data_IF_699004318965
#
_entry.id   IF_699004318965
#
_cell.length_a   1.000
_cell.length_b   1.000
_cell.length_c   1.000
_cell.angle_alpha   90.00
_cell.angle_beta   90.00
_cell.angle_gamma   90.00
#
_symmetry.space_group_name_H-M   'P 1'
#
loop_
_entity.id
_entity.type
_entity.pdbx_description
1 polymer ?
#
# COMPACT_ATOMS: atom_id res chain seq x y z
N UNK A 1 -18.44 -13.22 -33.86
CA UNK A 1 -18.60 -11.43 -33.34
C UNK A 1 -18.22 -12.03 -31.70
N UNK A 2 -18.57 -13.32 -31.30
CA UNK A 2 -19.02 -13.84 -29.95
C UNK A 2 -17.29 -14.01 -29.11
N UNK A 3 -16.73 -14.84 -30.36
CA UNK A 3 -15.58 -15.18 -29.69
C UNK A 3 -14.26 -14.55 -29.06
N UNK A 4 -14.68 -13.39 -29.68
CA UNK A 4 -13.01 -12.25 -29.88
C UNK A 4 -13.30 -11.73 -28.11
N UNK A 5 -14.87 -10.87 -28.03
CA UNK A 5 -15.50 -10.86 -26.84
C UNK A 5 -14.62 -11.75 -25.44
N UNK A 6 -15.16 -12.97 -25.60
CA UNK A 6 -14.49 -13.37 -24.42
C UNK A 6 -13.12 -13.80 -24.17
N UNK A 7 -12.22 -14.06 -25.11
CA UNK A 7 -10.99 -13.66 -25.08
C UNK A 7 -10.07 -12.50 -24.79
N UNK A 8 -10.67 -11.41 -24.99
CA UNK A 8 -10.45 -10.09 -24.64
C UNK A 8 -11.00 -9.78 -22.91
N UNK A 9 -11.80 -10.25 -22.61
CA UNK A 9 -12.59 -10.25 -21.14
C UNK A 9 -11.24 -11.28 -19.93
N UNK A 10 -11.26 -12.73 -20.51
CA UNK A 10 -10.31 -13.32 -20.35
C UNK A 10 -8.32 -13.03 -19.80
N UNK A 11 -8.52 -12.18 -20.84
CA UNK A 11 -6.78 -11.33 -21.01
C UNK A 11 -7.12 -10.38 -20.02
N UNK A 12 -7.88 -9.29 -19.99
CA UNK A 12 -8.08 -8.30 -19.09
C UNK A 12 -7.90 -8.52 -17.72
N UNK A 13 -8.32 -9.72 -17.27
CA UNK A 13 -8.17 -10.26 -15.60
C UNK A 13 -7.12 -11.02 -15.39
N UNK A 14 -6.37 -11.54 -16.72
CA UNK A 14 -5.12 -12.33 -16.10
C UNK A 14 -3.89 -11.26 -15.91
N UNK A 15 -3.06 -10.12 -15.12
CA UNK A 15 -2.38 -9.83 -15.14
C UNK A 15 -1.26 -10.24 -14.30
N UNK A 16 -0.18 -10.89 -14.39
CA UNK A 16 1.00 -11.82 -13.50
C UNK A 16 1.82 -10.34 -13.36
N UNK A 17 1.42 -9.04 -13.84
CA UNK A 17 2.22 -7.64 -13.26
C UNK A 17 1.67 -7.68 -11.96
N UNK A 18 -0.13 -7.83 -11.78
CA UNK A 18 -0.97 -7.45 -10.63
C UNK A 18 0.43 -7.97 -9.26
N UNK A 19 0.43 -6.61 -8.09
CA UNK A 19 0.78 -7.13 -7.26
C UNK A 19 -0.27 -7.08 -5.82
N UNK A 20 -0.63 -7.54 -5.17
CA UNK A 20 -1.82 -7.06 -3.87
C UNK A 20 -1.17 -6.94 -2.84
N UNK A 21 -1.21 -5.93 -2.04
CA UNK A 21 -1.03 -5.64 -1.15
C UNK A 21 -1.87 -5.64 0.41
N UNK A 22 -1.95 -6.63 1.37
CA UNK A 22 -2.63 -6.87 2.47
C UNK A 22 -2.66 -5.59 3.36
N UNK A 23 -3.61 -4.43 3.72
CA UNK A 23 -3.26 -3.81 4.51
C UNK A 23 -3.60 -3.89 5.95
N UNK A 24 -4.74 -4.93 5.96
CA UNK A 24 -5.93 -5.24 7.32
C UNK A 24 -5.03 -4.60 8.85
N UNK A 25 -3.46 -5.19 9.02
CA UNK A 25 -3.64 -4.82 10.35
C UNK A 25 -2.83 -3.45 10.07
N UNK A 26 -1.86 -2.55 9.19
CA UNK A 26 -1.78 -1.33 9.37
C UNK A 26 -3.15 -0.17 9.16
N UNK A 27 -4.18 -0.65 7.99
CA UNK A 27 -5.07 0.39 8.12
C UNK A 27 -6.24 0.14 9.21
N UNK A 28 -6.27 -1.38 9.33
CA UNK A 28 -7.42 -1.66 10.39
C UNK A 28 -6.80 -1.06 12.26
N UNK A 29 -5.76 -1.03 12.09
CA UNK A 29 -4.98 -0.19 13.23
C UNK A 29 -4.87 1.04 13.62
N UNK A 30 -5.72 2.05 11.97
CA UNK A 30 -6.28 3.18 12.42
C UNK A 30 -7.19 3.15 13.13
N UNK A 31 -8.27 2.26 13.03
CA UNK A 31 -9.57 1.71 14.19
C UNK A 31 -9.45 1.93 15.31
N UNK A 32 -8.43 1.11 16.27
CA UNK A 32 -7.76 0.98 17.61
C UNK A 32 -6.45 1.32 17.64
N UNK A 33 -6.29 2.68 17.38
CA UNK A 33 -4.90 2.89 17.58
C UNK A 33 -3.52 1.93 17.62
N UNK A 34 -3.88 1.21 16.75
CA UNK A 34 -2.67 -0.23 16.33
C UNK A 34 -2.43 -1.06 17.47
N UNK A 35 -3.71 -1.25 18.19
CA UNK A 35 -3.43 -2.23 19.25
C UNK A 35 -4.47 -3.77 19.28
N UNK A 36 -3.91 -4.11 18.38
CA UNK A 36 -4.05 -5.59 17.76
C UNK A 36 -2.84 -6.43 18.82
N UNK A 37 -3.84 -7.62 18.38
CA UNK A 37 -2.62 -8.68 19.87
C UNK A 37 -1.94 -9.13 18.63
N UNK A 38 -0.42 -9.88 19.34
CA UNK A 38 0.49 -10.88 18.59
C UNK A 38 0.15 -11.74 17.95
N UNK A 39 -1.05 -12.35 18.75
CA UNK A 39 -1.69 -13.73 18.39
C UNK A 39 -2.61 -13.13 16.69
N UNK A 40 -3.38 -12.26 16.86
CA UNK A 40 -3.85 -11.79 15.83
C UNK A 40 -3.38 -11.30 14.88
N UNK A 41 -2.13 -10.95 14.98
CA UNK A 41 -1.41 -10.43 13.84
C UNK A 41 -0.67 -11.14 12.90
N UNK A 42 -0.20 -12.64 14.00
CA UNK A 42 0.44 -13.10 13.52
C UNK A 42 -0.52 -14.54 12.91
N UNK A 43 -1.97 -15.08 13.26
CA UNK A 43 -2.96 -15.24 12.07
C UNK A 43 -3.08 -14.72 10.90
N UNK A 44 -3.01 -13.52 11.07
CA UNK A 44 -3.46 -12.54 9.71
C UNK A 44 -2.53 -12.88 9.01
N UNK A 45 -0.81 -12.30 9.21
CA UNK A 45 0.50 -13.11 8.49
C UNK A 45 0.39 -13.88 7.98
N UNK A 46 -0.12 -15.01 8.98
CA UNK A 46 0.05 -17.03 8.41
C UNK A 46 -1.29 -17.23 7.27
N UNK A 47 -2.41 -16.24 7.13
CA UNK A 47 -3.26 -16.71 6.50
C UNK A 47 -3.40 -15.80 5.06
N UNK A 48 -2.58 -14.31 5.07
CA UNK A 48 -2.05 -14.02 3.91
C UNK A 48 -1.18 -14.36 2.99
N UNK A 49 0.33 -15.19 3.84
CA UNK A 49 1.47 -16.02 3.39
C UNK A 49 1.13 -17.31 2.79
N UNK A 50 -0.44 -18.07 3.56
CA UNK A 50 -0.86 -19.15 2.81
C UNK A 50 -1.82 -18.77 1.90
N UNK A 51 -2.45 -17.71 1.37
CA UNK A 51 -3.43 -17.16 0.29
C UNK A 51 -2.50 -16.82 -1.16
N UNK A 52 -1.12 -16.20 -0.66
CA UNK A 52 0.12 -16.23 -1.95
C UNK A 52 0.12 -14.58 -2.30
N UNK A 53 -0.61 -13.86 -1.21
CA UNK A 53 -0.46 -12.59 -1.37
C UNK A 53 1.31 -11.75 -1.74
N UNK A 54 1.10 -10.97 -2.54
CA UNK A 54 2.43 -10.51 -3.15
C UNK A 54 3.33 -9.66 -1.72
N UNK A 55 1.98 -9.11 -0.83
CA UNK A 55 3.23 -8.19 -0.18
C UNK A 55 1.87 -8.15 1.37
N UNK A 56 2.41 -8.28 2.51
CA UNK A 56 1.70 -8.06 3.93
C UNK A 56 2.27 -6.78 4.61
N UNK A 57 1.43 -5.76 5.03
CA UNK A 57 1.63 -4.55 5.50
C UNK A 57 1.15 -4.52 6.52
N UNK A 58 2.34 -4.68 7.72
CA UNK A 58 1.93 -5.40 9.34
C UNK A 58 1.60 -3.69 10.12
N UNK A 59 2.12 -2.50 9.76
CA UNK A 59 1.90 -1.69 10.46
C UNK A 59 2.66 -0.62 10.08
N UNK A 60 2.78 0.66 10.75
CA UNK A 60 3.68 1.39 10.72
C UNK A 60 5.09 1.27 11.76
N UNK A 61 6.24 2.30 10.45
CA UNK A 61 7.28 2.81 11.38
C UNK A 61 7.66 4.09 11.58
N UNK A 62 6.52 4.40 13.02
CA UNK A 62 6.76 5.82 13.20
C UNK A 62 7.45 5.93 14.22
N UNK A 63 8.17 7.65 14.36
CA UNK A 63 9.20 7.90 15.58
C UNK A 63 7.92 7.65 16.87
N UNK A 64 9.04 7.23 17.75
CA UNK A 64 8.24 7.15 19.54
C UNK A 64 8.30 8.33 19.80
N UNK A 65 8.93 9.74 19.55
CA UNK A 65 8.70 10.90 20.19
C UNK A 65 7.98 11.68 19.86
N UNK A 66 6.93 10.79 18.64
CA UNK A 66 5.71 11.53 18.27
C UNK A 66 4.78 11.03 18.43
N UNK A 67 5.02 9.85 18.57
CA UNK A 67 3.63 9.00 19.09
C UNK A 67 3.83 8.42 20.42
N UNK A 68 3.50 8.32 21.93
CA UNK A 68 3.76 8.00 22.99
C UNK A 68 3.51 5.92 22.99
N UNK A 69 4.57 5.26 22.94
CA UNK A 69 4.36 3.91 23.51
C UNK A 69 3.13 3.11 24.59
N UNK A 70 2.48 4.54 25.44
CA UNK A 70 1.62 4.40 26.27
C UNK A 70 0.01 4.80 25.61
N UNK A 71 0.15 4.96 24.35
CA UNK A 71 -1.05 5.42 24.17
C UNK A 71 -1.39 4.80 22.40
N UNK A 72 -0.33 4.34 22.01
CA UNK A 72 -0.56 3.87 20.50
C UNK A 72 0.09 2.24 20.98
N UNK A 73 -0.55 1.17 20.20
CA UNK A 73 0.01 -0.13 20.08
C UNK A 73 1.26 -0.19 19.34
N UNK A 74 1.57 -1.65 19.61
CA UNK A 74 2.67 -2.02 18.97
C UNK A 74 3.08 -1.92 17.57
N UNK A 75 1.74 -2.38 17.09
CA UNK A 75 1.89 -2.00 15.02
C UNK A 75 2.02 -0.25 14.62
N UNK A 76 2.06 0.50 15.76
CA UNK A 76 2.56 2.12 15.01
C UNK A 76 3.76 2.01 15.13
N UNK A 77 4.63 0.99 15.80
CA UNK A 77 5.76 1.72 15.41
C UNK A 77 7.08 0.09 14.87
N UNK A 78 6.27 -0.80 14.53
CA UNK A 78 6.91 -1.97 14.08
C UNK A 78 8.33 -2.32 14.49
N UNK A 79 8.30 -2.60 15.37
CA UNK A 79 9.83 -2.83 15.97
C UNK A 79 10.24 -4.56 15.57
N UNK A 80 11.26 -4.28 15.77
CA UNK A 80 11.76 -5.37 14.70
C UNK A 80 11.66 -6.50 15.66
N UNK A 81 11.66 -6.56 17.11
CA UNK A 81 11.91 -7.71 17.73
C UNK A 81 10.14 -8.02 17.24
N UNK A 82 9.34 -7.18 17.68
CA UNK A 82 7.70 -7.69 17.25
C UNK A 82 7.51 -8.57 15.85
N UNK A 83 7.82 -7.66 14.86
CA UNK A 83 7.98 -8.10 13.55
C UNK A 83 8.43 -9.67 13.44
N UNK A 84 9.59 -9.81 14.09
CA UNK A 84 10.44 -11.10 14.02
C UNK A 84 9.68 -11.92 14.86
N UNK A 85 8.82 -12.02 16.25
CA UNK A 85 7.85 -12.62 16.44
C UNK A 85 6.66 -13.06 16.01
N UNK A 86 6.30 -12.44 15.20
CA UNK A 86 5.20 -12.78 14.31
C UNK A 86 5.14 -13.53 12.97
N UNK A 87 6.85 -13.87 12.48
CA UNK A 87 6.94 -14.17 11.45
C UNK A 87 7.68 -15.33 11.98
N UNK A 88 8.13 -15.77 12.88
CA UNK A 88 8.76 -16.64 13.52
C UNK A 88 8.36 -17.92 13.30
N UNK A 89 8.53 -19.17 12.52
CA UNK A 89 8.31 -20.13 11.78
C UNK A 89 7.22 -20.24 11.26
N UNK A 90 6.94 -19.19 10.65
CA UNK A 90 5.88 -19.02 9.19
C UNK A 90 6.79 -19.25 8.12
N UNK A 91 6.58 -20.00 6.98
CA UNK A 91 6.88 -20.50 6.02
C UNK A 91 5.92 -18.97 4.58
N UNK A 92 6.76 -17.48 4.39
CA UNK A 92 6.26 -17.03 3.67
C UNK A 92 6.33 -17.04 2.19
N UNK A 93 6.55 -17.87 1.60
CA UNK A 93 6.66 -18.61 0.62
C UNK A 93 7.29 -17.14 -0.28
N UNK A 94 6.53 -16.84 -1.18
CA UNK A 94 7.00 -15.33 -2.10
C UNK A 94 6.23 -14.05 -1.50
N UNK A 95 5.63 -14.32 0.04
CA UNK A 95 4.98 -13.03 0.36
C UNK A 95 6.31 -11.92 1.21
N UNK A 96 6.38 -11.19 0.59
CA UNK A 96 6.74 -10.00 0.95
C UNK A 96 5.97 -9.44 2.23
N UNK A 97 7.08 -8.89 3.43
CA UNK A 97 6.66 -8.13 4.24
C UNK A 97 6.95 -6.63 4.21
N UNK A 98 6.08 -6.01 4.00
CA UNK A 98 5.65 -4.53 4.29
C UNK A 98 5.53 -3.27 5.37
N UNK A 99 6.23 -2.09 6.02
CA UNK A 99 5.69 -1.54 7.03
C UNK A 99 5.54 -0.30 6.17
N UNK A 100 4.78 0.98 6.91
CA UNK A 100 4.95 1.78 6.58
C UNK A 100 5.38 3.38 6.91
N UNK A 101 5.55 4.01 6.44
CA UNK A 101 6.63 5.20 7.38
C UNK A 101 5.40 6.44 6.85
N UNK A 102 4.87 7.28 7.61
CA UNK A 102 4.39 8.62 7.44
C UNK A 102 5.53 9.59 7.18
N UNK A 103 5.31 10.27 6.19
CA UNK A 103 6.63 11.48 5.81
C UNK A 103 6.78 12.30 7.15
N UNK A 104 5.53 12.69 7.46
CA UNK A 104 5.66 13.72 9.02
C UNK A 104 6.15 12.84 10.10
N UNK A 105 5.82 11.81 10.79
CA UNK A 105 6.13 11.04 11.60
C UNK A 105 6.93 10.24 11.65
N UNK A 106 7.58 9.93 10.69
CA UNK A 106 8.79 9.43 10.69
C UNK A 106 10.31 9.79 10.76
N UNK A 107 11.30 9.09 11.02
CA UNK A 107 13.05 9.54 10.82
C UNK A 107 13.19 8.03 10.12
N UNK A 108 14.20 8.42 9.13
CA UNK A 108 14.96 7.74 8.10
C UNK A 108 16.12 6.75 9.04
N UNK A 109 16.63 7.46 10.44
CA UNK A 109 17.57 6.45 11.36
C UNK A 109 16.28 5.23 12.18
N UNK A 110 15.38 5.56 12.22
CA UNK A 110 14.34 4.53 12.56
C UNK A 110 14.53 3.26 11.73
N UNK A 111 15.02 3.17 10.20
CA UNK A 111 15.12 2.46 9.60
C UNK A 111 16.27 1.68 9.50
N UNK A 112 16.42 0.09 10.05
CA UNK A 112 17.79 -0.78 9.58
C UNK A 112 18.04 -1.09 8.55
N UNK A 113 19.20 -1.57 8.17
CA UNK A 113 19.89 -2.40 6.79
C UNK A 113 19.26 -3.19 6.41
N UNK A 114 18.44 -3.09 5.27
CA UNK A 114 17.61 -4.62 4.81
C UNK A 114 17.80 -5.82 5.52
N UNK A 115 19.15 -6.14 5.05
CA UNK A 115 19.95 -7.09 5.67
C UNK A 115 19.91 -7.42 7.55
N UNK A 116 19.86 -6.49 8.22
CA UNK A 116 19.03 -6.84 9.14
C UNK A 116 17.98 -6.80 9.75
N UNK A 117 17.23 -7.02 9.08
CA UNK A 117 15.43 -6.85 8.65
C UNK A 117 15.03 -7.97 8.37
N UNK A 118 13.63 -8.30 9.10
CA UNK A 118 12.10 -9.25 8.11
C UNK A 118 12.07 -8.49 7.34
N UNK A 119 11.90 -7.12 6.98
CA UNK A 119 10.97 -6.32 5.94
C UNK A 119 11.74 -6.12 5.11
N UNK A 120 10.99 -6.50 4.00
CA UNK A 120 11.22 -6.45 2.35
C UNK A 120 10.49 -4.78 1.58
N UNK A 121 9.53 -4.13 2.22
CA UNK A 121 9.43 -2.89 1.40
C UNK A 121 9.12 -1.96 2.21
N UNK A 122 9.80 -0.40 2.29
CA UNK A 122 9.30 0.50 2.80
C UNK A 122 7.73 1.24 2.28
N UNK A 123 7.37 1.73 2.62
CA UNK A 123 5.98 2.19 2.22
C UNK A 123 5.94 3.86 2.45
N UNK A 124 6.07 4.42 1.81
CA UNK A 124 6.17 6.07 2.66
C UNK A 124 4.86 6.70 1.92
N UNK A 125 4.06 7.32 3.13
CA UNK A 125 2.69 7.65 2.94
C UNK A 125 3.27 9.34 3.03
N UNK A 126 2.65 10.23 2.21
CA UNK A 126 2.71 11.69 2.04
C UNK A 126 1.42 12.14 1.53
N UNK A 127 1.72 13.68 1.41
CA UNK A 127 0.83 14.48 0.88
C UNK A 127 1.62 15.20 -0.16
N UNK A 128 1.09 16.11 -0.76
CA UNK A 128 1.87 16.43 -2.13
C UNK A 128 2.65 17.60 -1.79
N UNK A 129 2.10 18.33 -0.70
CA UNK A 129 3.01 19.55 -0.31
C UNK A 129 3.90 18.87 0.41
N UNK A 130 4.29 17.73 0.92
CA UNK A 130 5.43 17.24 1.33
C UNK A 130 6.11 15.95 0.40
N UNK A 131 6.01 16.02 -0.48
CA UNK A 131 6.75 15.44 -0.92
C UNK A 131 8.69 15.11 -1.14
N UNK A 132 8.96 16.08 -0.72
CA UNK A 132 10.51 16.30 -0.62
C UNK A 132 10.92 15.48 0.58
N UNK A 133 9.79 15.18 1.51
CA UNK A 133 9.83 14.56 2.97
C UNK A 133 9.78 12.78 1.84
N UNK A 134 9.26 12.71 1.46
CA UNK A 134 9.06 11.45 1.12
C UNK A 134 9.60 10.76 0.44
N UNK A 135 10.36 11.75 -0.79
CA UNK A 135 11.75 11.12 -1.69
C UNK A 135 12.65 10.86 -0.79
N UNK A 136 13.03 11.88 0.34
CA UNK A 136 14.42 11.39 1.30
C UNK A 136 14.04 10.33 2.24
N UNK A 137 12.68 10.00 2.33
CA UNK A 137 12.76 8.80 3.39
C UNK A 137 12.80 7.40 2.15
N UNK A 138 12.08 7.66 1.13
CA UNK A 138 12.23 6.48 0.06
C UNK A 138 13.30 6.45 -0.38
N UNK A 139 14.68 7.35 -0.75
CA UNK A 139 16.32 7.33 -0.96
C UNK A 139 16.59 6.43 0.38
N UNK A 140 16.44 6.91 1.51
CA UNK A 140 17.28 6.29 2.70
C UNK A 140 17.01 4.61 2.79
N UNK A 141 15.55 4.25 2.42
CA UNK A 141 14.82 2.59 2.29
C UNK A 141 15.97 2.43 0.93
N UNK A 142 16.04 3.09 -0.22
CA UNK A 142 16.37 2.24 -1.26
C UNK A 142 18.06 1.99 -0.84
N UNK A 143 18.90 2.81 -0.73
CA UNK A 143 20.13 2.91 0.13
C UNK A 143 20.28 1.89 1.00
N UNK A 144 19.42 1.20 1.80
CA UNK A 144 19.27 0.30 2.50
C UNK A 144 19.35 -0.40 2.24
N UNK A 145 18.73 -1.17 0.84
CA UNK A 145 18.08 -2.20 0.24
C UNK A 145 17.05 -2.00 0.26
N UNK A 146 15.88 -1.67 0.65
CA UNK A 146 14.62 -1.75 0.55
C UNK A 146 14.38 -1.40 -0.72
N UNK A 147 13.22 -2.55 -1.15
CA UNK A 147 11.89 -2.03 -1.80
C UNK A 147 11.51 -0.97 -1.31
N UNK A 148 11.03 0.07 -2.41
CA UNK A 148 10.08 1.44 -1.53
C UNK A 148 8.59 1.63 -2.61
N UNK A 149 8.01 2.26 -2.02
CA UNK A 149 6.61 2.46 -2.68
C UNK A 149 6.32 4.04 -2.04
N UNK A 150 5.45 4.63 -2.56
CA UNK A 150 5.35 6.44 -2.26
C UNK A 150 3.91 6.04 -2.36
N UNK A 151 3.26 6.56 -1.29
CA UNK A 151 1.77 6.73 -1.25
C UNK A 151 1.30 8.02 -1.36
N UNK A 152 0.20 8.70 -2.07
CA UNK A 152 0.14 10.13 -2.28
C UNK A 152 -1.21 10.13 -1.53
N UNK A 153 -1.48 10.60 -0.57
CA UNK A 153 -2.40 10.46 0.30
C UNK A 153 -3.69 11.94 0.12
N UNK A 154 -4.49 11.21 0.30
CA UNK A 154 -5.86 12.56 -0.09
C UNK A 154 -5.97 13.15 -1.31
N UNK A 155 -5.76 12.65 -2.24
CA UNK A 155 -5.84 13.20 -3.71
C UNK A 155 -6.98 13.93 -4.19
N UNK A 156 -8.19 13.49 -3.84
CA UNK A 156 -9.48 14.04 -4.08
C UNK A 156 -9.37 15.70 -3.80
N UNK A 157 -8.65 15.68 -3.00
CA UNK A 157 -8.10 17.40 -2.26
C UNK A 157 -6.82 18.29 -2.42
N UNK A 158 -5.97 17.15 -2.71
CA UNK A 158 -4.75 17.69 -2.93
C UNK A 158 -4.02 17.66 -4.53
N UNK A 159 -5.80 17.44 -4.96
CA UNK A 159 -5.04 17.76 -7.06
C UNK A 159 -4.68 18.73 -7.66
N UNK A 160 -4.34 18.72 -9.12
CA UNK A 160 -3.61 19.73 -9.42
C UNK A 160 -2.37 20.29 -9.76
N UNK A 161 -1.57 21.16 -10.36
CA UNK A 161 -0.30 21.15 -10.86
C UNK A 161 0.43 20.86 -9.84
N UNK A 162 0.29 20.96 -8.78
CA UNK A 162 1.59 20.41 -7.73
C UNK A 162 1.31 19.24 -7.54
N UNK A 163 0.74 18.32 -8.09
CA UNK A 163 0.50 17.26 -8.22
C UNK A 163 0.89 16.32 -9.04
N UNK A 164 0.96 17.14 -9.90
CA UNK A 164 1.86 16.48 -11.28
C UNK A 164 3.71 17.13 -11.38
N UNK A 165 4.08 18.19 -10.48
CA UNK A 165 5.20 18.60 -10.35
C UNK A 165 5.47 17.38 -8.99
N UNK A 166 5.10 16.84 -8.39
CA UNK A 166 5.17 16.27 -7.31
C UNK A 166 5.24 14.19 -7.85
N UNK A 167 4.44 14.07 -8.78
CA UNK A 167 4.56 12.58 -9.50
C UNK A 167 5.63 13.43 -10.25
N UNK A 168 6.23 14.16 -11.32
CA UNK A 168 7.24 14.27 -12.22
C UNK A 168 8.79 13.75 -10.80
N UNK A 169 9.01 14.43 -9.66
CA UNK A 169 9.57 14.61 -8.81
C UNK A 169 9.83 13.21 -8.20
N UNK A 170 9.09 12.33 -7.81
CA UNK A 170 9.00 11.26 -7.53
C UNK A 170 9.87 9.94 -8.43
N UNK A 171 9.33 10.52 -9.67
CA UNK A 171 10.12 9.67 -11.02
C UNK A 171 11.46 10.21 -11.10
N UNK A 172 11.79 10.91 -11.07
CA UNK A 172 13.24 11.58 -11.54
C UNK A 172 14.08 11.59 -9.86
N UNK A 173 13.53 11.18 -9.20
CA UNK A 173 14.55 11.24 -7.94
C UNK A 173 14.62 9.97 -7.07
N UNK A 174 13.50 9.15 -7.10
CA UNK A 174 13.41 7.85 -6.52
C UNK A 174 13.62 6.52 -7.48
N UNK A 175 13.98 5.60 -6.41
CA UNK A 175 14.05 4.22 -7.45
C UNK A 175 12.59 3.42 -6.57
N UNK A 176 11.67 4.15 -6.25
CA UNK A 176 10.41 3.33 -5.91
C UNK A 176 9.65 2.64 -7.22
N UNK A 177 9.56 1.43 -6.39
CA UNK A 177 8.59 0.38 -7.22
C UNK A 177 7.38 1.17 -7.89
N UNK A 178 6.41 1.66 -7.13
CA UNK A 178 5.33 1.92 -7.29
C UNK A 178 4.89 3.54 -6.94
N UNK A 179 4.04 3.67 -7.18
CA UNK A 179 3.88 5.65 -6.31
C UNK A 179 1.71 5.20 -6.53
N UNK A 180 1.23 5.57 -5.43
CA UNK A 180 0.04 5.27 -5.46
C UNK A 180 -0.74 6.29 -5.30
N UNK A 181 -1.93 6.69 -5.74
CA UNK A 181 -3.48 7.10 -5.67
C UNK A 181 -4.10 6.74 -4.68
N UNK A 182 -4.19 7.61 -3.61
CA UNK A 182 -4.66 7.19 -2.58
C UNK A 182 -6.05 8.07 -2.28
N UNK A 183 -7.36 7.12 -2.29
CA UNK A 183 -8.39 7.71 -1.85
C UNK A 183 -8.66 8.27 -0.51
N UNK A 184 -7.72 8.67 0.58
CA UNK A 184 -7.93 8.72 1.97
C UNK A 184 -9.77 9.04 2.63
N UNK A 185 -10.66 9.79 1.44
CA UNK A 185 -11.88 9.72 2.30
C UNK A 185 -12.75 9.08 1.67
N UNK A 186 -12.23 7.78 0.73
CA UNK A 186 -13.72 7.10 0.29
C UNK A 186 -14.16 7.87 -0.73
N UNK A 187 -14.24 8.72 -1.44
CA UNK A 187 -15.03 9.74 -2.11
C UNK A 187 -14.67 10.13 -3.69
N UNK A 188 -13.79 9.23 -4.22
CA UNK A 188 -13.60 9.32 -5.93
C UNK A 188 -14.92 8.52 -6.57
N UNK A 189 -15.45 8.74 -7.22
CA UNK A 189 -15.92 8.15 -8.86
C UNK A 189 -15.21 7.32 -9.15
N UNK A 190 -15.69 6.40 -10.71
CA UNK A 190 -14.96 5.85 -11.56
C UNK A 190 -13.91 6.81 -12.32
N UNK A 191 -14.52 7.90 -12.84
CA UNK A 191 -14.55 8.91 -13.90
C UNK A 191 -13.26 9.63 -12.79
N UNK A 192 -12.87 9.63 -11.60
CA UNK A 192 -12.14 10.45 -10.63
C UNK A 192 -10.69 9.55 -11.01
N UNK A 193 -11.30 8.60 -10.58
CA UNK A 193 -9.75 6.57 -10.75
C UNK A 193 -9.41 7.24 -11.64
N UNK A 194 -9.84 7.21 -12.85
CA UNK A 194 -9.67 6.99 -14.62
C UNK A 194 -8.85 8.58 -14.86
N UNK A 195 -9.16 9.41 -14.46
CA UNK A 195 -8.34 10.54 -14.75
C UNK A 195 -6.98 10.80 -13.80
N UNK A 196 -7.05 10.44 -12.79
CA UNK A 196 -5.66 10.11 -11.98
C UNK A 196 -5.21 9.65 -12.53
N UNK A 197 -5.44 8.03 -12.89
CA UNK A 197 -4.16 6.92 -13.53
C UNK A 197 -3.79 7.56 -14.96
N UNK A 198 -5.00 8.01 -15.91
CA UNK A 198 -3.92 9.03 -16.72
C UNK A 198 -3.26 9.91 -16.49
N UNK A 199 -3.45 10.72 -15.33
CA UNK A 199 -2.28 11.81 -14.62
C UNK A 199 -1.28 10.84 -14.20
N UNK A 200 -0.85 10.31 -13.87
CA UNK A 200 0.08 9.18 -13.50
C UNK A 200 0.85 8.93 -14.87
N UNK A 201 0.09 8.37 -15.41
CA UNK A 201 0.53 8.18 -16.79
C UNK A 201 1.07 8.89 -17.68
N UNK A 202 1.14 10.32 -17.44
CA UNK A 202 1.89 11.24 -18.16
C UNK A 202 3.27 11.57 -17.66
N UNK A 203 3.27 10.86 -16.10
CA UNK A 203 4.84 11.67 -16.05
C UNK A 203 5.47 10.15 -15.38
N UNK A 204 4.67 9.31 -14.75
CA UNK A 204 5.39 7.49 -14.45
C UNK A 204 5.96 6.91 -15.60
N UNK A 205 6.80 6.61 -15.81
CA UNK A 205 7.70 5.88 -16.94
C UNK A 205 8.24 4.42 -16.49
N UNK A 206 8.76 4.50 -15.17
CA UNK A 206 9.77 3.36 -14.67
C UNK A 206 9.08 3.23 -13.80
N UNK A 207 7.91 3.29 -12.91
CA UNK A 207 7.47 2.20 -11.79
C UNK A 207 5.79 2.70 -12.49
N UNK A 208 5.20 1.68 -11.45
CA UNK A 208 3.94 1.21 -11.16
C UNK A 208 3.40 1.84 -10.47
N UNK A 209 2.02 2.17 -11.18
CA UNK A 209 0.92 2.64 -10.34
C UNK A 209 0.02 2.13 -9.48
N UNK A 210 -0.07 2.09 -8.27
CA UNK A 210 -0.84 1.60 -7.45
C UNK A 210 -2.24 2.49 -6.92
N UNK A 211 -3.06 1.86 -6.34
CA UNK A 211 -4.31 2.34 -5.93
C UNK A 211 -4.77 1.78 -4.19
N UNK A 212 -5.10 2.64 -3.26
CA UNK A 212 -5.57 2.25 -2.30
C UNK A 212 -6.97 3.31 -2.21
N UNK A 213 -8.06 2.62 -1.93
CA UNK A 213 -9.28 2.96 -1.65
C UNK A 213 -10.03 2.51 -0.08
N UNK A 214 -10.44 3.82 0.18
CA UNK A 214 -11.61 4.11 1.35
C UNK A 214 -12.84 3.78 0.71
N UNK A 215 -13.61 2.81 1.80
CA UNK A 215 -15.18 2.29 1.55
C UNK A 215 -16.24 3.33 1.49
N UNK A 216 -15.80 4.66 1.77
CA UNK A 216 -17.14 5.61 2.37
C UNK A 216 -17.87 5.85 1.65
N UNK A 217 -18.05 5.69 0.33
CA UNK A 217 -19.47 5.77 -1.03
C UNK A 217 -19.77 4.18 -1.07
N UNK A 218 -19.00 3.33 -0.60
CA UNK A 218 -19.14 1.55 -0.55
C UNK A 218 -19.06 1.42 -2.16
N UNK A 219 -17.49 2.46 -2.64
CA UNK A 219 -17.16 2.42 -4.08
C UNK A 219 -15.56 1.40 -3.85
N UNK A 220 -14.71 1.47 -2.64
CA UNK A 220 -13.59 0.74 -2.40
C UNK A 220 -13.30 -0.35 -3.43
N UNK A 221 -14.21 -1.22 -3.47
CA UNK A 221 -14.07 -2.88 -4.93
C UNK A 221 -14.01 -1.70 -6.48
N UNK A 222 -15.11 -1.48 -6.36
CA UNK A 222 -15.49 -0.84 -8.02
C UNK A 222 -14.33 0.01 -8.36
N UNK A 223 -13.61 0.70 -7.68
CA UNK A 223 -12.73 1.64 -7.95
C UNK A 223 -11.19 0.78 -8.32
N UNK A 224 -10.82 0.67 -7.31
CA UNK A 224 -9.52 -0.80 -7.20
C UNK A 224 -10.09 -1.43 -8.95
N UNK A 225 -10.81 -1.99 -9.09
CA UNK A 225 -11.33 -2.43 -10.55
C UNK A 225 -11.12 -1.81 -11.42
N UNK A 226 -11.55 -0.28 -11.49
CA UNK A 226 -11.50 0.64 -12.50
C UNK A 226 -9.85 1.03 -12.93
N UNK A 227 -8.92 1.05 -11.45
CA UNK A 227 -7.87 0.96 -11.58
C UNK A 227 -7.04 -0.11 -12.21
N UNK A 228 -7.54 -1.56 -12.27
CA UNK A 228 -6.94 -2.15 -13.12
C UNK A 228 -7.26 -1.83 -14.16
N UNK A 229 -8.37 -2.56 -14.56
CA UNK A 229 -8.82 -1.49 -16.10
C UNK A 229 -7.80 -0.52 -16.49
N UNK A 230 -7.51 0.32 -15.84
CA UNK A 230 -6.94 1.72 -16.16
C UNK A 230 -5.02 1.21 -16.50
N UNK A 231 -4.50 0.01 -15.63
CA UNK A 231 -3.20 -0.04 -15.63
C UNK A 231 -2.53 0.47 -14.36
N UNK A 232 -3.38 0.52 -13.39
CA UNK A 232 -2.29 0.14 -11.78
C UNK A 232 -2.59 -1.41 -11.71
N UNK A 233 -1.16 -1.70 -11.08
CA UNK A 233 -0.41 -2.87 -11.20
C UNK A 233 -0.05 -3.19 -9.30
N UNK A 234 -0.67 -1.96 -8.85
CA UNK A 234 -0.42 -2.59 -7.27
C UNK A 234 -1.62 -2.14 -6.56
N UNK A 235 -2.41 -3.04 -6.03
CA UNK A 235 -3.73 -3.13 -5.18
C UNK A 235 -3.39 -3.20 -3.89
N UNK A 236 -4.31 -2.43 -3.05
CA UNK A 236 -4.26 -2.06 -1.56
C UNK A 236 -5.27 -3.02 -1.28
N UNK A 237 -5.92 -3.54 -0.63
CA UNK A 237 -7.07 -4.75 -0.08
C UNK A 237 -7.01 -4.86 1.56
N UNK A 238 -7.78 -5.06 2.41
CA UNK A 238 -7.84 -5.63 3.32
C UNK A 238 -8.89 -6.68 3.73
N UNK A 239 -8.78 -7.47 4.60
CA UNK A 239 -9.25 -8.70 4.98
C UNK A 239 -10.87 -8.06 5.56
N UNK A 240 -11.81 -8.54 4.38
CA UNK A 240 -13.29 -8.40 4.81
C UNK A 240 -13.54 -6.56 4.92
N UNK A 241 -12.63 -5.85 4.14
CA UNK A 241 -12.33 -4.77 4.27
C UNK A 241 -12.20 -3.57 5.03
N UNK A 242 -11.60 -4.58 6.79
CA UNK A 242 -11.44 -3.67 7.78
C UNK A 242 -10.02 -2.92 7.48
N UNK A 243 -10.67 -1.47 8.00
CA UNK A 243 -9.76 -0.22 7.93
C UNK A 243 -10.37 0.90 8.48
N UNK A 244 -10.04 2.23 8.17
CA UNK A 244 -10.14 3.42 9.24
C UNK A 244 -11.57 3.77 8.62
N UNK A 245 -12.41 4.29 8.95
CA UNK A 245 -13.79 4.43 8.41
C UNK A 245 -14.83 3.99 8.22
N UNK A 246 -14.99 3.70 7.02
CA UNK A 246 -16.07 2.50 6.57
C UNK A 246 -15.25 1.49 5.55
N UNK A 247 -13.92 1.72 5.94
CA UNK A 247 -13.04 0.30 5.46
C UNK A 247 -12.56 0.43 4.55
N UNK A 248 -11.76 -0.45 3.55
CA UNK A 248 -11.20 -0.82 2.62
C UNK A 248 -11.86 -1.57 1.14
N UNK A 249 -10.94 -1.60 0.18
CA UNK A 249 -11.39 -2.46 -0.90
C UNK A 249 -11.26 -4.18 -0.11
N UNK A 250 -12.50 -5.19 -0.13
CA UNK A 250 -12.24 -6.27 0.72
C UNK A 250 -11.46 -7.43 -0.21
N UNK A 251 -10.32 -7.73 0.65
CA UNK A 251 -9.73 -8.87 0.06
C UNK A 251 -10.40 -10.21 -0.92
N UNK A 252 -11.40 -10.70 0.06
CA UNK A 252 -11.95 -11.50 -0.38
C UNK A 252 -12.69 -11.49 -2.29
N UNK A 253 -13.00 -10.10 -2.20
CA UNK A 253 -13.28 -10.16 -3.65
C UNK A 253 -12.45 -9.87 -4.56
N UNK A 254 -11.22 -8.99 -4.05
CA UNK A 254 -10.14 -8.67 -4.97
C UNK A 254 -9.42 -10.26 -5.61
N UNK A 255 -9.05 -10.91 -4.72
CA UNK A 255 -8.57 -12.31 -4.95
C UNK A 255 -9.18 -12.96 -5.75
N UNK A 256 -11.07 -13.11 -5.25
CA UNK A 256 -11.39 -14.00 -6.33
C UNK A 256 -11.73 -13.18 -7.60
N UNK A 257 -11.59 -11.82 -8.16
CA UNK A 257 -11.48 -11.61 -9.87
C UNK A 257 -10.52 -11.62 -10.31
N UNK A 258 -9.13 -11.59 -9.43
CA UNK A 258 -7.66 -11.69 -10.34
C UNK A 258 -7.22 -12.69 -10.76
N UNK A 259 -7.77 -14.07 -10.64
CA UNK A 259 -7.49 -15.14 -11.17
C UNK A 259 -6.06 -15.21 -11.34
N UNK A 260 -5.20 -14.61 -10.75
CA UNK A 260 -3.86 -15.02 -10.62
C UNK A 260 -3.68 -16.48 -9.85
N UNK A 261 -3.14 -17.64 -9.74
CA UNK A 261 -2.61 -18.81 -9.44
C UNK A 261 -2.17 -18.67 -8.54
#
# INVERSE_FOLDING_TARGET
>A
MAGHIAVYGVLMMYRPEIKVVDCTIRDGGLANDSHFTTETVREVYKAICASKVDYVELGYRNSKEMFSPDEFGPWRFCDEDMLRKVTDGIDPGDTKLAVMQDAHKAKAEDVLPCDESVVDMIRVATYVKDVDKAIKLARNASEKGYECAINIMSISVEGGPFLEEAIQQIEEETDAKAVYIVDSFGSLYSEEIDYYIETYQKYIKTKEIGVHCHNNQQLAFANTIEGVIKGANYLDATLNGLGRGAGNCPHELLLAILKNP
#
